data_IF_987559427239
#
_entry.id   IF_987559427239
#
_cell.length_a   1.000
_cell.length_b   1.000
_cell.length_c   1.000
_cell.angle_alpha   90.00
_cell.angle_beta   90.00
_cell.angle_gamma   90.00
#
_symmetry.space_group_name_H-M   'P 1'
#
loop_
_entity.id
_entity.type
_entity.pdbx_description
1 polymer ?
#
# COMPACT_ATOMS: atom_id res chain seq x y z
N UNK A 1 -4.79 -3.09 14.94
CA UNK A 1 -3.59 -4.22 14.13
C UNK A 1 -2.17 -3.50 14.35
N UNK A 2 -1.45 -3.66 14.25
CA UNK A 2 -0.47 -3.59 14.27
C UNK A 2 0.61 -4.13 13.64
N UNK A 3 1.67 -3.48 12.88
CA UNK A 3 2.64 -4.15 11.61
C UNK A 3 4.23 -4.46 12.69
N UNK A 4 4.73 -6.07 11.76
CA UNK A 4 5.51 -6.24 12.43
C UNK A 4 6.70 -5.19 12.80
N UNK A 5 7.67 -5.25 14.23
CA UNK A 5 8.63 -4.16 14.00
C UNK A 5 9.80 -4.02 13.29
N UNK A 6 10.05 -5.52 12.41
CA UNK A 6 10.89 -4.87 11.12
C UNK A 6 10.19 -4.24 10.37
N UNK A 7 9.22 -4.13 9.91
CA UNK A 7 8.11 -3.36 9.22
C UNK A 7 8.70 -1.80 9.18
N UNK A 8 9.38 -1.30 10.51
CA UNK A 8 9.83 0.32 10.50
C UNK A 8 10.96 0.52 10.43
N UNK A 9 11.60 -0.37 9.94
CA UNK A 9 13.17 -0.11 9.31
C UNK A 9 12.61 0.27 7.87
N UNK A 10 13.78 1.18 7.00
CA UNK A 10 14.02 1.70 6.06
C UNK A 10 14.34 0.58 5.10
N UNK A 11 13.77 0.68 3.80
CA UNK A 11 14.02 -0.71 3.25
C UNK A 11 14.22 -0.30 1.53
N UNK A 12 14.68 -0.81 0.65
CA UNK A 12 15.06 -0.53 -0.97
C UNK A 12 13.90 -1.54 -1.82
N UNK A 13 13.94 -0.68 -2.71
CA UNK A 13 13.14 -1.45 -3.20
C UNK A 13 13.37 -0.73 -5.07
N UNK A 14 13.76 -1.88 -6.11
CA UNK A 14 14.15 -1.21 -7.22
C UNK A 14 12.67 -1.86 -8.16
N UNK A 15 12.55 -0.55 -8.90
CA UNK A 15 11.07 -0.46 -9.07
C UNK A 15 11.65 -0.58 -10.55
N UNK A 16 10.36 -1.54 -11.44
CA UNK A 16 10.14 -1.80 -12.62
C UNK A 16 10.56 -0.11 -14.13
N UNK A 17 10.89 0.75 -13.23
CA UNK A 17 11.21 1.48 -14.09
C UNK A 17 13.01 2.42 -14.51
N UNK A 18 13.54 1.51 -13.25
CA UNK A 18 14.63 1.85 -12.79
C UNK A 18 15.26 2.61 -11.84
N UNK A 19 14.47 3.04 -11.23
CA UNK A 19 14.66 3.74 -10.27
C UNK A 19 14.36 2.84 -8.67
N UNK A 20 15.15 3.63 -8.04
CA UNK A 20 15.15 3.13 -6.64
C UNK A 20 14.61 3.79 -6.00
N UNK A 21 13.81 3.40 -5.11
CA UNK A 21 13.13 4.11 -3.88
C UNK A 21 13.40 3.62 -2.82
N UNK A 22 13.53 4.17 -1.53
CA UNK A 22 13.57 4.10 -0.16
C UNK A 22 12.35 3.95 0.67
N UNK A 23 11.83 3.39 1.43
CA UNK A 23 10.09 3.26 2.24
C UNK A 23 10.34 2.77 3.42
N UNK A 24 9.55 3.49 4.37
CA UNK A 24 9.55 3.09 5.40
C UNK A 24 8.28 2.66 5.92
N UNK A 25 7.30 1.98 6.36
CA UNK A 25 6.04 2.33 7.33
C UNK A 25 6.12 2.94 8.12
N UNK A 26 5.27 3.99 8.28
CA UNK A 26 4.73 4.98 9.56
C UNK A 26 3.98 4.88 10.21
N UNK A 27 2.30 4.41 10.06
CA UNK A 27 1.51 4.25 10.73
C UNK A 27 -0.17 3.55 9.87
N UNK A 28 -0.72 2.84 10.59
CA UNK A 28 -1.68 2.63 10.37
C UNK A 28 -2.95 2.68 11.10
N UNK A 29 -3.82 3.65 10.46
CA UNK A 29 -5.03 3.71 10.96
C UNK A 29 -6.63 3.93 10.63
N UNK A 30 -7.53 3.37 10.86
CA UNK A 30 -9.03 3.64 10.81
C UNK A 30 -9.34 4.96 9.82
N UNK A 31 -9.79 5.08 8.70
CA UNK A 31 -9.60 5.80 7.59
C UNK A 31 -11.30 6.04 7.06
N UNK A 32 -11.79 7.46 6.25
CA UNK A 32 -12.61 7.01 5.41
C UNK A 32 -12.91 7.82 4.12
N UNK A 33 -13.34 7.19 2.82
CA UNK A 33 -13.20 7.81 1.69
C UNK A 33 -14.58 7.78 1.37
N UNK A 34 -15.01 8.84 1.59
CA UNK A 34 -16.56 8.95 1.55
C UNK A 34 -17.57 8.27 2.10
N UNK A 35 -18.21 7.30 1.78
CA UNK A 35 -18.73 6.47 2.38
C UNK A 35 -18.33 5.09 2.40
N UNK A 36 -16.94 5.06 2.46
CA UNK A 36 -15.97 3.39 2.54
C UNK A 36 -15.21 3.79 3.95
N UNK A 37 -15.26 3.46 4.94
CA UNK A 37 -14.16 2.82 5.55
C UNK A 37 -13.28 1.89 5.49
N UNK A 38 -12.26 2.24 5.71
CA UNK A 38 -11.24 1.29 5.64
C UNK A 38 -10.16 1.34 6.75
N UNK A 39 -8.55 0.88 6.60
CA UNK A 39 -7.54 0.99 6.89
C UNK A 39 -6.64 2.09 6.29
N UNK A 40 -6.13 2.83 6.53
CA UNK A 40 -5.09 3.83 5.71
C UNK A 40 -4.02 3.72 6.11
N UNK A 41 -3.02 3.37 5.23
CA UNK A 41 -1.70 2.75 5.37
C UNK A 41 -0.50 3.80 4.80
N UNK A 42 -0.04 4.77 5.84
CA UNK A 42 1.02 5.67 5.50
C UNK A 42 2.45 4.91 5.53
N UNK A 43 2.98 5.19 4.63
CA UNK A 43 4.74 4.86 4.41
C UNK A 43 5.55 6.05 4.03
N UNK A 44 6.94 6.60 4.54
CA UNK A 44 7.49 7.41 4.12
C UNK A 44 8.27 7.07 3.13
N UNK A 45 8.38 7.70 2.34
CA UNK A 45 9.25 7.39 0.77
C UNK A 45 10.13 8.01 0.32
N UNK A 46 11.52 8.10 -0.03
CA UNK A 46 12.93 8.89 -0.60
C UNK A 46 12.61 8.08 -1.97
N UNK A 47 13.36 9.28 -2.72
CA UNK A 47 14.17 8.98 -4.28
C UNK A 47 14.70 9.71 -4.58
N UNK A 48 15.99 8.92 -4.93
CA UNK A 48 17.32 9.53 -5.44
C UNK A 48 18.15 10.10 -4.18
N UNK A 49 18.28 9.96 -2.40
CA UNK A 49 18.17 11.18 -1.69
C UNK A 49 17.81 11.99 -1.06
N UNK A 50 16.43 11.97 -2.40
CA UNK A 50 15.76 13.46 -1.81
C UNK A 50 14.91 13.77 -0.38
N UNK A 51 14.30 15.09 -0.33
CA UNK A 51 13.46 14.82 1.02
C UNK A 51 12.84 13.77 0.60
N UNK A 52 12.16 13.45 1.74
CA UNK A 52 10.97 12.18 2.04
C UNK A 52 9.69 12.58 2.03
N UNK A 53 9.06 12.11 1.82
CA UNK A 53 7.62 12.05 1.05
C UNK A 53 6.22 11.19 1.75
N UNK A 54 5.34 11.62 2.45
CA UNK A 54 4.57 10.64 2.56
C UNK A 54 3.50 10.06 1.52
N UNK A 55 3.53 8.91 1.42
CA UNK A 55 2.13 7.81 0.62
C UNK A 55 1.40 7.22 0.96
N UNK A 56 0.12 7.35 1.02
CA UNK A 56 -0.72 6.67 1.90
C UNK A 56 -1.58 5.39 0.98
N UNK A 57 -1.74 4.34 1.43
CA UNK A 57 -2.25 3.19 0.94
C UNK A 57 -3.75 3.23 1.44
N UNK A 58 -5.09 3.37 1.37
CA UNK A 58 -6.67 3.10 1.37
C UNK A 58 -6.61 1.65 1.15
N UNK A 59 -6.83 1.04 2.44
CA UNK A 59 -7.34 -0.62 2.34
C UNK A 59 -9.23 -0.30 2.41
N UNK A 60 -9.57 -0.85 1.24
CA UNK A 60 -11.33 -0.62 1.81
C UNK A 60 -11.53 -1.96 2.10
N UNK A 61 -12.13 -1.57 3.28
CA UNK A 61 -12.89 -2.78 4.07
C UNK A 61 -13.94 -3.73 3.47
N UNK A 62 -15.00 -2.99 2.58
CA UNK A 62 -15.49 -3.52 1.83
C UNK A 62 -15.25 -4.71 1.00
N UNK A 63 -13.92 -4.17 0.60
CA UNK A 63 -13.35 -4.98 -0.99
C UNK A 63 -13.11 -6.68 0.12
N UNK A 64 -12.07 -6.05 1.34
CA UNK A 64 -11.82 -7.59 1.81
C UNK A 64 -12.96 -8.40 2.67
N UNK A 65 -14.09 -7.76 2.33
CA UNK A 65 -15.08 -8.73 3.14
C UNK A 65 -15.89 -9.19 1.93
N UNK A 66 -16.14 -8.12 0.61
CA UNK A 66 -16.64 -9.42 -0.87
C UNK A 66 -15.43 -10.20 -1.13
N UNK A 67 -14.82 -9.98 -0.83
CA UNK A 67 -13.35 -11.40 -1.62
C UNK A 67 -13.67 -12.48 -0.58
N UNK A 68 -13.50 -12.25 1.09
CA UNK A 68 -13.73 -13.39 1.77
C UNK A 68 -15.33 -14.27 1.30
N UNK A 69 -16.72 -13.35 1.00
CA UNK A 69 -17.77 -13.98 1.24
C UNK A 69 -17.45 -14.93 -0.38
N UNK A 70 -17.18 -13.90 -1.26
CA UNK A 70 -17.68 -14.22 -2.45
C UNK A 70 -16.55 -15.66 -2.51
N UNK A 71 -15.53 -16.16 -2.31
CA UNK A 71 -14.78 -17.03 -2.32
C UNK A 71 -14.85 -17.98 -1.14
N UNK A 72 -15.82 -18.00 -0.27
CA UNK A 72 -15.35 -18.82 0.91
C UNK A 72 -13.68 -18.70 1.66
N UNK A 73 -13.60 -17.38 1.42
CA UNK A 73 -12.41 -17.43 1.99
C UNK A 73 -12.29 -17.06 3.50
N UNK A 74 -11.13 -17.64 4.05
CA UNK A 74 -10.91 -17.04 5.67
C UNK A 74 -10.75 -15.54 5.71
N UNK A 75 -11.10 -14.47 6.44
CA UNK A 75 -11.00 -13.27 6.86
C UNK A 75 -9.35 -13.60 6.90
N UNK A 76 -8.57 -12.02 6.16
CA UNK A 76 -7.38 -11.66 6.50
C UNK A 76 -6.94 -11.50 7.45
N UNK A 77 -5.53 -12.09 7.88
CA UNK A 77 -5.03 -11.78 9.20
C UNK A 77 -4.51 -9.88 9.04
N UNK A 78 -3.81 -9.33 10.29
CA UNK A 78 -3.15 -7.87 10.13
C UNK A 78 -2.39 -8.12 9.66
N UNK A 79 -1.40 -8.74 9.55
CA UNK A 79 -0.06 -9.44 8.53
C UNK A 79 0.35 -9.57 7.64
N UNK A 80 -1.57 -9.93 7.20
CA UNK A 80 -1.58 -9.98 5.22
C UNK A 80 -2.43 -8.94 4.73
N UNK A 81 -3.21 -8.02 5.55
CA UNK A 81 -3.85 -6.99 4.90
C UNK A 81 -2.52 -5.75 4.73
N UNK A 82 -1.36 -5.64 6.08
CA UNK A 82 -0.32 -5.15 5.41
C UNK A 82 0.17 -5.14 4.15
N UNK A 83 0.44 -6.96 4.42
CA UNK A 83 1.20 -7.23 2.79
C UNK A 83 0.67 -6.87 1.37
N UNK A 84 -1.01 -6.50 1.47
CA UNK A 84 -1.80 -6.62 0.56
C UNK A 84 -1.31 -4.59 0.06
N UNK A 85 -1.18 -4.18 1.48
CA UNK A 85 -0.68 -2.54 1.36
C UNK A 85 0.06 -2.14 0.71
N UNK A 86 1.45 -3.34 1.14
CA UNK A 86 2.57 -3.44 0.67
C UNK A 86 2.99 -3.36 -1.05
N UNK A 87 2.20 -4.37 -1.27
CA UNK A 87 1.91 -4.82 -2.62
C UNK A 87 1.83 -3.56 -3.31
N UNK A 88 0.38 -2.92 -2.82
CA UNK A 88 0.02 -1.38 -3.61
C UNK A 88 0.71 -0.36 -3.61
N UNK A 89 1.87 -0.72 -2.65
CA UNK A 89 3.02 0.28 -3.07
C UNK A 89 4.03 0.18 -3.76
N UNK A 90 4.56 -1.15 -4.13
CA UNK A 90 5.35 -1.69 -5.06
C UNK A 90 4.77 -1.44 -6.19
N UNK A 91 3.71 -1.66 -6.54
CA UNK A 91 2.76 -1.21 -7.95
C UNK A 91 2.47 0.32 -8.74
N UNK A 92 2.83 0.93 -7.47
CA UNK A 92 3.33 2.42 -7.83
C UNK A 92 4.31 3.03 -7.73
N UNK A 93 5.16 2.80 -7.39
CA UNK A 93 6.53 2.15 -7.54
C UNK A 93 7.38 1.65 -9.25
N UNK A 94 6.29 0.48 -9.62
CA UNK A 94 6.44 0.12 -11.06
C UNK A 94 5.85 1.01 -11.74
N UNK A 95 4.74 1.76 -11.82
CA UNK A 95 4.10 2.04 -12.58
C UNK A 95 4.10 3.48 -12.88
N UNK A 96 4.57 4.65 -11.72
CA UNK A 96 4.72 5.98 -12.02
C UNK A 96 6.15 5.75 -12.17
N UNK A 97 6.27 6.98 -13.50
CA UNK A 97 7.68 7.14 -13.88
C UNK A 97 8.74 7.18 -12.57
N UNK A 98 8.23 8.63 -11.90
CA UNK A 98 9.32 9.04 -10.63
C UNK A 98 8.27 9.85 -10.00
N UNK A 99 8.22 8.98 -9.03
CA UNK A 99 7.37 9.61 -8.14
C UNK A 99 7.83 10.77 -7.08
N UNK A 100 8.81 10.51 -7.30
CA UNK A 100 9.82 11.96 -6.69
C UNK A 100 9.61 13.41 -7.31
N UNK A 101 9.19 13.17 -8.67
CA UNK A 101 8.97 13.94 -9.51
C UNK A 101 7.86 14.90 -9.08
N UNK A 102 7.02 13.87 -8.54
CA UNK A 102 5.70 14.24 -8.42
C UNK A 102 5.43 15.36 -7.71
N UNK A 103 4.88 16.44 -7.88
CA UNK A 103 4.45 18.04 -7.08
C UNK A 103 3.91 17.51 -5.51
N UNK A 104 4.24 17.72 -4.39
CA UNK A 104 3.32 17.50 -3.04
C UNK A 104 2.34 17.44 -3.23
N UNK A 105 1.65 18.39 -3.59
CA UNK A 105 -0.04 18.41 -3.84
C UNK A 105 -0.41 17.15 -4.90
N UNK A 106 0.45 16.70 -5.92
CA UNK A 106 -0.41 15.62 -6.82
C UNK A 106 0.49 14.03 -6.63
N UNK A 107 1.27 13.94 -5.21
CA UNK A 107 1.42 12.26 -4.32
C UNK A 107 -0.32 11.81 -4.68
N UNK A 108 -0.27 10.83 -6.03
CA UNK A 108 -1.26 9.54 -5.81
C UNK A 108 -1.54 9.19 -4.80
N UNK A 109 -3.02 9.11 -3.80
CA UNK A 109 -3.90 8.86 -2.85
C UNK A 109 -4.28 6.96 -3.28
N UNK A 110 -3.06 5.81 -3.17
CA UNK A 110 -3.13 4.80 -3.51
C UNK A 110 -4.18 3.96 -2.92
N UNK A 111 -5.24 2.86 -3.91
CA UNK A 111 -6.71 2.44 -3.11
C UNK A 111 -5.98 1.46 -3.90
N UNK A 112 -6.94 0.33 -2.57
CA UNK A 112 -7.35 -1.33 -2.62
C UNK A 112 -8.18 -1.22 -2.63
N UNK A 113 -9.45 -1.99 -3.54
CA UNK A 113 -10.85 -2.10 -3.61
C UNK A 113 -10.87 -3.24 -4.47
N UNK A 114 -12.18 -3.42 -4.92
CA UNK A 114 -12.61 -4.50 -5.64
C UNK A 114 -12.10 -5.05 -6.95
N UNK A 115 -11.42 -3.37 -7.79
CA UNK A 115 -11.04 -3.43 -8.76
C UNK A 115 -9.65 -4.21 -8.70
N UNK A 116 -8.56 -4.13 -7.86
CA UNK A 116 -7.69 -4.69 -7.77
C UNK A 116 -7.16 -5.46 -6.85
N UNK A 117 -7.64 -5.77 -5.91
CA UNK A 117 -7.50 -6.93 -4.61
C UNK A 117 -7.27 -8.16 -5.20
N UNK A 118 -7.85 -8.65 -5.78
CA UNK A 118 -7.56 -10.13 -6.64
C UNK A 118 -6.09 -10.16 -7.14
N UNK A 119 -5.80 -9.23 -8.02
CA UNK A 119 -4.15 -9.28 -8.30
C UNK A 119 -3.44 -9.13 -7.18
N UNK A 120 -3.81 -8.16 -6.54
CA UNK A 120 -2.75 -8.24 -4.93
C UNK A 120 -2.75 -9.50 -4.31
N UNK A 121 -3.50 -9.70 -4.03
CA UNK A 121 -3.54 -11.17 -3.26
C UNK A 121 -2.84 -12.55 -4.29
N UNK A 122 -3.15 -12.69 -5.42
CA UNK A 122 -2.95 -13.34 -6.48
C UNK A 122 -1.17 -13.42 -6.46
N UNK A 123 -0.69 -11.72 -6.19
CA UNK A 123 0.97 -11.75 -6.16
C UNK A 123 1.93 -12.20 -4.89
N UNK A 124 1.03 -12.14 -3.77
CA UNK A 124 1.42 -12.63 -2.19
C UNK A 124 0.97 -13.96 -2.45
N UNK A 125 0.20 -15.05 -3.21
CA UNK A 125 0.25 -16.31 -3.33
C UNK A 125 -1.05 -16.56 -2.22
N UNK A 126 -2.15 -15.78 -2.30
CA UNK A 126 -2.76 -15.83 -0.89
C UNK A 126 -4.23 -16.47 -1.79
#
# INVERSE_FOLDING_TARGET
MSAPETARRIKTYSAATGRVYQYQFHEVHPARRGFSSGAEYVYLVWADRQTGFPLKIFVKRDALRKWREHAGRRELTGTEEYAVAKMRLFQAFDEVDDLGAVPPGQVPDLLVDETNLETLMAALDL
#
